data_IF_663642520165
#
_entry.id   IF_663642520165
#
_cell.length_a   1.000
_cell.length_b   1.000
_cell.length_c   1.000
_cell.angle_alpha   90.00
_cell.angle_beta   90.00
_cell.angle_gamma   90.00
#
_symmetry.space_group_name_H-M   'P 1'
#
loop_
_entity.id
_entity.type
_entity.pdbx_description
1 polymer ?
#
# COMPACT_ATOMS: atom_id res chain seq x y z
N UNK A 1 -18.78 0.09 2.29
CA UNK A 1 -17.84 0.76 2.56
C UNK A 1 -16.97 -0.09 1.86
N UNK A 2 -15.83 0.35 1.38
CA UNK A 2 -14.86 0.65 0.49
C UNK A 2 -13.43 0.05 1.30
N UNK A 3 -12.71 -1.43 1.30
CA UNK A 3 -11.07 -1.79 2.02
C UNK A 3 -10.19 -0.94 1.51
N UNK A 4 -9.42 -0.67 1.80
CA UNK A 4 -8.09 0.27 1.81
C UNK A 4 -6.42 -0.63 1.95
N UNK A 5 -6.19 -0.86 1.35
CA UNK A 5 -4.61 -1.32 1.96
C UNK A 5 -3.78 -0.01 2.11
N UNK A 6 -3.49 0.26 3.49
CA UNK A 6 -2.67 1.31 4.24
C UNK A 6 -1.77 0.84 4.67
N UNK A 7 -0.47 1.69 4.47
CA UNK A 7 0.98 1.12 5.46
C UNK A 7 0.82 2.29 6.16
N UNK A 8 1.49 1.82 6.99
CA UNK A 8 1.85 2.84 8.43
C UNK A 8 3.28 2.12 8.75
N UNK A 9 4.28 3.08 8.21
CA UNK A 9 5.20 2.95 8.50
C UNK A 9 6.20 2.80 9.98
N UNK A 10 6.80 1.92 10.46
CA UNK A 10 7.62 1.98 11.67
C UNK A 10 8.12 3.04 11.90
N UNK A 11 8.53 4.12 11.29
CA UNK A 11 9.12 5.62 12.36
C UNK A 11 8.25 5.99 12.31
N UNK A 12 7.42 5.82 11.71
CA UNK A 12 6.08 6.73 11.94
C UNK A 12 4.99 6.17 13.15
N UNK A 13 5.02 4.88 13.39
CA UNK A 13 4.35 4.71 14.04
C UNK A 13 5.52 4.64 15.65
N UNK A 14 6.30 4.34 15.69
CA UNK A 14 7.42 4.48 16.86
C UNK A 14 7.46 6.24 17.48
N UNK A 15 7.25 6.53 15.84
CA UNK A 15 7.81 8.44 17.11
C UNK A 15 6.28 9.04 17.40
N UNK A 16 5.32 8.85 16.32
CA UNK A 16 4.17 9.35 16.79
C UNK A 16 2.74 8.99 16.75
N UNK A 17 2.90 7.74 16.31
CA UNK A 17 1.33 6.52 16.34
C UNK A 17 1.53 6.23 17.59
N UNK A 18 0.41 5.85 17.62
CA UNK A 18 -0.50 5.37 19.05
C UNK A 18 -0.59 4.01 18.02
N UNK A 19 -0.49 2.82 18.94
CA UNK A 19 -1.24 1.58 18.50
C UNK A 19 -2.70 1.29 18.27
N UNK A 20 -2.93 0.43 17.64
CA UNK A 20 -4.45 0.51 17.67
C UNK A 20 -4.64 -1.27 17.25
N UNK A 21 -5.93 -1.83 17.16
CA UNK A 21 -6.26 -3.55 17.32
C UNK A 21 -7.05 -3.76 16.03
N UNK A 22 -7.63 -4.85 15.91
CA UNK A 22 -8.83 -5.26 14.97
C UNK A 22 -9.44 -4.95 15.39
N UNK A 23 -10.80 -4.04 14.66
CA UNK A 23 -11.95 -3.43 15.31
C UNK A 23 -11.90 -2.18 15.81
N UNK A 24 -10.61 -1.70 15.75
CA UNK A 24 -10.77 -0.41 16.21
C UNK A 24 -11.37 0.83 15.24
N UNK A 25 -11.95 2.27 15.32
CA UNK A 25 -11.92 2.99 14.51
C UNK A 25 -10.87 3.92 14.80
N UNK A 26 -10.16 4.17 13.64
CA UNK A 26 -8.83 5.39 13.37
C UNK A 26 -9.20 6.27 12.06
N UNK A 27 -8.44 7.52 12.53
CA UNK A 27 -8.47 8.59 11.97
C UNK A 27 -6.82 9.06 11.53
N UNK A 28 -6.76 8.80 10.26
CA UNK A 28 -5.75 9.25 9.25
C UNK A 28 -5.71 9.77 7.93
N UNK A 29 -4.37 10.64 8.24
CA UNK A 29 -4.23 11.44 7.16
C UNK A 29 -3.30 10.74 6.09
N UNK A 30 -3.91 10.46 4.70
CA UNK A 30 -3.47 9.46 4.31
C UNK A 30 -2.65 10.38 2.79
N UNK A 31 -1.62 10.13 2.62
CA UNK A 31 -0.68 10.00 1.81
C UNK A 31 -0.90 9.10 0.25
N UNK A 32 -1.21 8.96 -0.87
CA UNK A 32 -0.61 8.22 -1.81
C UNK A 32 0.73 8.62 -2.90
N UNK A 33 1.49 7.28 -2.28
CA UNK A 33 2.95 7.48 -2.80
C UNK A 33 3.23 6.61 -3.49
N UNK A 34 3.90 7.11 -4.77
CA UNK A 34 4.87 6.18 -5.97
C UNK A 34 5.08 4.90 -4.74
N UNK A 35 4.68 3.40 -6.18
CA UNK A 35 4.91 1.87 -5.44
C UNK A 35 6.01 1.99 -5.63
N UNK A 36 6.60 2.63 -6.50
CA UNK A 36 8.39 2.33 -6.61
C UNK A 36 9.22 2.87 -6.03
N UNK A 37 8.83 3.88 -5.27
CA UNK A 37 9.92 4.65 -4.42
C UNK A 37 9.54 3.95 -2.70
N UNK A 38 8.54 3.01 -2.27
CA UNK A 38 8.45 2.77 -1.58
C UNK A 38 8.99 1.31 -1.20
N UNK A 39 9.78 1.49 -0.08
CA UNK A 39 10.61 -0.62 0.28
C UNK A 39 10.67 -1.22 -1.38
N UNK A 40 11.37 -0.24 -2.15
CA UNK A 40 11.93 -0.51 -3.35
C UNK A 40 11.21 -1.39 -4.44
N UNK A 41 10.13 -1.31 -3.76
CA UNK A 41 8.41 -1.82 -5.00
C UNK A 41 8.05 -3.35 -4.96
N UNK A 42 7.25 -3.16 -6.08
CA UNK A 42 6.52 -4.98 -6.32
C UNK A 42 5.25 -5.15 -5.73
N UNK A 43 4.89 -4.01 -5.48
CA UNK A 43 3.52 -3.33 -4.46
C UNK A 43 2.32 -4.00 -5.47
N UNK A 44 2.21 -4.89 -6.27
CA UNK A 44 1.12 -5.14 -7.61
C UNK A 44 -0.15 -5.60 -6.49
N UNK A 45 -0.14 -6.07 -5.37
CA UNK A 45 -1.40 -6.97 -4.68
C UNK A 45 -1.45 -5.44 -3.37
N UNK A 46 -1.17 -5.03 -3.57
CA UNK A 46 -1.65 -3.04 -2.26
C UNK A 46 -1.66 -2.11 -2.86
N UNK A 47 -1.59 -1.96 -4.31
CA UNK A 47 -1.87 -1.10 -4.76
C UNK A 47 -2.94 -0.60 -5.08
N UNK A 48 -3.38 0.83 -4.72
CA UNK A 48 -4.30 1.86 -4.75
C UNK A 48 -4.52 2.39 -6.16
N UNK A 49 -5.96 2.37 -6.81
CA UNK A 49 -5.84 2.89 -8.44
C UNK A 49 -7.11 4.14 -7.64
N UNK A 50 -6.78 5.20 -7.62
CA UNK A 50 -7.21 6.51 -7.47
C UNK A 50 -7.45 7.56 -8.40
N UNK A 51 -8.65 8.00 -9.08
CA UNK A 51 -8.81 8.88 -9.45
C UNK A 51 -10.20 9.91 -9.47
N UNK A 52 -9.86 11.36 -9.84
CA UNK A 52 -10.70 12.05 -9.41
C UNK A 52 -10.28 13.59 -9.68
N UNK A 53 -10.78 14.28 -9.43
CA UNK A 53 -10.68 15.92 -9.07
C UNK A 53 -9.54 16.16 -7.90
N UNK A 54 -8.66 17.41 -8.61
CA UNK A 54 -7.02 17.62 -7.75
C UNK A 54 -7.21 19.06 -6.89
N UNK A 55 -7.30 19.29 -5.86
CA UNK A 55 -8.02 20.27 -4.84
C UNK A 55 -6.56 20.85 -4.43
N UNK A 56 -6.21 22.16 -4.10
CA UNK A 56 -5.34 22.30 -3.02
C UNK A 56 -6.19 22.68 -1.95
N UNK A 57 -5.24 22.14 -0.58
CA UNK A 57 -6.08 22.43 0.91
C UNK A 57 -4.88 23.14 1.45
N UNK A 58 -4.66 24.06 1.65
CA UNK A 58 -3.09 24.66 2.28
C UNK A 58 -2.06 24.63 1.58
N UNK A 59 -1.83 24.80 0.20
CA UNK A 59 -0.38 24.20 -0.10
C UNK A 59 -0.78 22.33 -0.31
N UNK A 60 -1.29 21.40 0.13
CA UNK A 60 -1.42 20.24 -0.41
C UNK A 60 -2.40 19.84 -1.59
N UNK A 61 -1.78 19.08 -2.66
CA UNK A 61 -2.58 18.75 -3.46
C UNK A 61 -3.43 17.37 -2.57
N UNK A 62 -4.30 17.51 -2.66
CA UNK A 62 -5.56 16.37 -2.51
C UNK A 62 -6.76 15.98 -3.64
N UNK A 63 -6.45 14.68 -3.75
CA UNK A 63 -7.21 13.71 -4.59
C UNK A 63 -8.56 13.42 -3.77
N UNK A 64 -9.65 13.85 -4.65
CA UNK A 64 -10.92 12.99 -4.00
C UNK A 64 -11.29 12.09 -5.22
N UNK A 65 -10.91 10.96 -4.55
CA UNK A 65 -11.19 9.18 -5.59
C UNK A 65 -12.53 9.15 -5.82
N UNK A 66 -13.01 9.07 -6.90
CA UNK A 66 -14.70 8.96 -7.61
C UNK A 66 -15.32 8.06 -6.69
N UNK A 67 -15.06 7.20 -5.88
CA UNK A 67 -15.87 6.58 -4.87
C UNK A 67 -15.86 7.04 -3.25
N UNK A 68 -14.85 8.65 -3.74
CA UNK A 68 -15.38 9.08 -2.01
C UNK A 68 -13.67 9.26 -1.29
N UNK A 69 -12.96 8.31 -1.13
CA UNK A 69 -11.60 8.55 -0.79
C UNK A 69 -10.97 9.88 -1.33
N UNK A 70 -10.64 10.28 0.28
CA UNK A 70 -9.63 11.67 0.00
C UNK A 70 -8.35 11.65 0.58
N UNK A 71 -7.20 11.60 -0.64
CA UNK A 71 -5.92 11.33 -0.33
C UNK A 71 -5.08 12.59 -0.81
N UNK A 72 -4.14 12.80 -0.18
CA UNK A 72 -3.15 13.93 -0.92
C UNK A 72 -2.02 12.73 -1.69
N UNK A 73 -1.20 13.86 -2.84
CA UNK A 73 -0.36 13.31 -3.72
C UNK A 73 0.96 13.61 -3.37
N UNK A 74 1.91 12.67 -3.00
CA UNK A 74 2.87 13.23 -2.77
C UNK A 74 4.00 13.56 -4.12
N UNK A 75 4.39 14.59 -3.55
CA UNK A 75 5.49 14.88 -4.59
C UNK A 75 6.90 14.47 -4.99
N UNK A 76 7.18 14.23 -5.30
CA UNK A 76 8.74 13.71 -5.70
C UNK A 76 9.55 14.49 -4.79
N UNK A 77 10.70 13.94 -3.58
CA UNK A 77 10.93 15.06 -3.12
C UNK A 77 12.40 15.29 -3.59
N UNK A 78 12.68 14.80 -4.97
CA UNK A 78 14.32 14.80 -5.20
C UNK A 78 13.64 15.82 -6.71
N UNK A 79 12.56 15.89 -7.14
CA UNK A 79 12.23 16.92 -8.03
C UNK A 79 12.29 18.54 -7.97
N UNK A 80 13.11 19.46 -8.23
CA UNK A 80 13.30 20.55 -8.81
C UNK A 80 11.59 21.05 -8.82
N UNK A 81 11.12 20.19 -9.84
CA UNK A 81 9.94 21.07 -9.96
C UNK A 81 8.82 20.09 -9.53
N UNK A 82 7.49 20.56 -9.00
CA UNK A 82 6.31 20.10 -8.50
C UNK A 82 5.70 19.46 -10.24
N UNK A 83 6.10 17.96 -10.38
CA UNK A 83 5.34 17.46 -11.46
C UNK A 83 3.61 17.03 -10.35
N UNK A 84 3.20 17.77 -9.16
CA UNK A 84 1.80 17.03 -9.17
C UNK A 84 1.08 17.58 -10.03
N UNK A 85 0.00 16.97 -10.63
CA UNK A 85 -1.56 17.59 -10.68
C UNK A 85 -1.56 18.98 -10.29
N UNK A 86 -2.26 19.63 -11.08
CA UNK A 86 -2.54 21.49 -10.91
C UNK A 86 -4.03 21.37 -10.18
N UNK A 87 -4.36 22.45 -9.20
CA UNK A 87 -5.58 22.58 -9.05
C UNK A 87 -6.41 22.58 -9.97
N UNK A 88 -7.69 21.66 -10.07
CA UNK A 88 -8.36 21.84 -10.83
C UNK A 88 -8.52 20.59 -11.92
N UNK A 89 -7.44 20.18 -12.05
CA UNK A 89 -6.87 18.97 -12.87
C UNK A 89 -7.82 17.80 -12.11
N UNK A 90 -8.01 16.91 -13.47
CA UNK A 90 -8.62 15.38 -13.13
C UNK A 90 -7.17 14.63 -13.17
N UNK A 91 -6.76 13.51 -12.06
CA UNK A 91 -5.80 12.95 -12.15
C UNK A 91 -5.92 11.66 -11.81
N UNK A 92 -5.65 10.65 -12.25
CA UNK A 92 -5.15 9.07 -12.26
C UNK A 92 -3.94 8.40 -11.84
N UNK A 93 -3.63 8.30 -10.97
CA UNK A 93 -2.97 8.13 -9.84
C UNK A 93 -2.99 6.47 -9.55
N UNK A 94 -1.71 5.81 -9.61
CA UNK A 94 -1.86 4.75 -9.01
C UNK A 94 -0.63 4.36 -7.81
N UNK A 95 -0.92 3.71 -7.03
CA UNK A 95 0.40 4.10 -5.40
C UNK A 95 0.00 3.18 -4.12
N UNK A 96 0.68 3.60 -2.99
CA UNK A 96 0.28 2.88 -2.01
C UNK A 96 -0.24 3.94 -0.94
N UNK A 97 -1.14 3.79 -0.12
CA UNK A 97 -1.78 4.93 0.76
C UNK A 97 -0.27 4.65 2.01
N UNK A 98 -0.29 5.66 2.15
CA UNK A 98 0.47 5.61 3.58
C UNK A 98 -0.07 6.55 4.39
N UNK A 99 0.01 6.30 5.57
CA UNK A 99 -0.44 7.62 6.65
C UNK A 99 0.97 8.54 6.45
N UNK A 100 0.78 10.18 6.91
CA UNK A 100 1.43 11.08 7.38
C UNK A 100 0.90 11.66 8.36
N UNK A 101 2.23 11.77 9.71
CA UNK A 101 1.96 12.48 10.60
C UNK A 101 2.97 13.66 10.88
N UNK A 102 3.69 13.17 10.18
CA UNK A 102 5.26 14.19 10.20
C UNK A 102 4.76 15.34 9.17
N UNK A 103 4.16 15.50 8.13
CA UNK A 103 3.99 16.46 6.93
C UNK A 103 3.28 17.85 7.43
N UNK A 104 2.74 18.68 5.99
CA UNK A 104 1.30 19.07 6.18
C UNK A 104 0.20 18.61 6.81
N UNK A 105 -1.15 19.55 6.83
CA UNK A 105 -2.15 19.12 7.64
C UNK A 105 -3.17 18.89 6.26
N UNK A 106 -4.12 17.89 6.46
CA UNK A 106 -5.19 17.59 5.44
C UNK A 106 -6.39 17.02 6.12
N UNK A 107 -7.46 16.62 5.52
CA UNK A 107 -8.28 16.43 5.97
C UNK A 107 -7.91 14.32 6.52
N UNK A 108 -8.59 14.07 7.23
CA UNK A 108 -8.38 12.42 7.65
C UNK A 108 -9.01 11.80 7.27
N UNK A 109 -9.22 10.54 6.41
CA UNK A 109 -10.10 9.62 6.35
C UNK A 109 -10.09 8.38 7.59
N UNK A 110 -11.21 8.46 7.92
CA UNK A 110 -12.37 7.51 8.98
C UNK A 110 -12.28 6.18 8.38
N UNK A 111 -11.89 5.23 9.55
CA UNK A 111 -12.31 3.97 9.00
C UNK A 111 -12.14 3.04 10.07
N UNK A 112 -12.75 1.44 10.15
CA UNK A 112 -12.54 0.27 10.88
C UNK A 112 -11.30 -0.28 10.51
N UNK A 113 -10.89 -0.43 11.61
CA UNK A 113 -9.50 -1.80 10.97
C UNK A 113 -9.98 -2.84 10.67
N UNK A 114 -10.00 -3.85 9.62
CA UNK A 114 -10.17 -5.41 9.63
C UNK A 114 -9.60 -6.49 8.90
N UNK A 115 -7.91 -5.68 9.45
CA UNK A 115 -6.77 -6.75 9.28
C UNK A 115 -5.25 -5.74 9.86
N UNK A 116 -4.86 -6.55 10.19
CA UNK A 116 -3.43 -5.87 10.67
C UNK A 116 -1.97 -7.12 10.43
N UNK A 117 -1.03 -6.23 9.51
CA UNK A 117 -0.58 -7.48 9.24
C UNK A 117 1.44 -6.84 9.23
N UNK A 118 1.97 -7.26 9.90
CA UNK A 118 3.15 -6.12 10.32
C UNK A 118 3.69 -6.96 9.16
N UNK A 119 4.86 -5.74 8.35
CA UNK A 119 5.47 -5.38 7.04
C UNK A 119 7.05 -5.94 7.38
N UNK A 120 7.21 -7.64 7.17
CA UNK A 120 9.01 -8.03 6.78
C UNK A 120 9.55 -7.16 5.81
N UNK A 121 10.29 -6.50 5.67
CA UNK A 121 11.19 -6.18 4.81
C UNK A 121 12.38 -6.95 4.68
N UNK A 122 12.60 -7.14 3.31
CA UNK A 122 14.25 -7.38 3.07
C UNK A 122 14.62 -6.11 2.48
N UNK A 123 16.43 -6.17 3.33
CA UNK A 123 17.22 -5.17 2.51
C UNK A 123 18.55 -5.57 2.53
N UNK A 124 19.66 -5.56 1.12
CA UNK A 124 20.74 -5.33 0.94
C UNK A 124 21.55 -4.47 0.87
N UNK A 125 23.16 -5.03 1.64
CA UNK A 125 23.87 -3.74 1.10
C UNK A 125 24.10 -3.23 0.00
N UNK A 126 24.28 -2.04 0.26
CA UNK A 126 24.35 -1.41 -1.69
C UNK A 126 25.68 -2.03 -2.24
N UNK A 127 26.15 -1.67 -1.22
CA UNK A 127 27.85 -2.62 -1.57
C UNK A 127 28.55 -2.80 -0.09
N UNK A 128 29.42 -4.18 -0.56
CA UNK A 128 29.88 -5.19 0.57
C UNK A 128 30.58 -4.21 1.51
N UNK A 129 30.27 -4.15 2.78
CA UNK A 129 30.29 -3.59 3.63
C UNK A 129 30.31 -2.14 3.96
N UNK A 130 29.31 -1.52 3.07
CA UNK A 130 29.07 0.06 2.98
C UNK A 130 28.07 0.24 4.24
N UNK A 131 27.83 -0.69 5.36
CA UNK A 131 26.60 -0.36 5.85
C UNK A 131 25.36 0.79 5.25
N UNK A 132 25.00 0.76 4.29
CA UNK A 132 24.40 1.40 3.11
C UNK A 132 23.26 0.54 2.69
N UNK A 133 22.04 0.45 3.25
CA UNK A 133 21.20 -0.87 3.14
C UNK A 133 20.07 -0.11 2.41
N UNK A 134 19.32 -0.86 1.13
CA UNK A 134 18.61 -0.67 0.37
C UNK A 134 17.53 -1.79 0.31
N UNK A 135 16.15 -1.52 -0.20
CA UNK A 135 15.37 -2.43 0.01
C UNK A 135 15.44 -3.15 -1.10
N UNK A 136 15.09 -4.52 -0.99
CA UNK A 136 15.25 -5.84 -2.02
C UNK A 136 14.08 -5.79 -2.74
N UNK A 137 13.66 -5.59 -3.98
CA UNK A 137 12.42 -5.26 -4.60
C UNK A 137 11.41 -6.77 -4.35
N UNK A 138 10.21 -6.56 -4.01
CA UNK A 138 10.04 -7.95 -3.98
C UNK A 138 10.23 -8.75 -2.60
N UNK A 139 10.73 -8.71 -2.30
CA UNK A 139 11.17 -9.93 -1.05
C UNK A 139 10.89 -9.09 0.39
N UNK A 140 9.69 -9.15 0.44
CA UNK A 140 8.50 -8.86 1.58
C UNK A 140 7.53 -9.89 2.28
N UNK A 141 8.02 -10.01 3.58
CA UNK A 141 6.48 -11.24 3.90
C UNK A 141 5.56 -10.26 5.09
N UNK A 142 4.45 -10.87 5.38
CA UNK A 142 3.50 -10.49 5.91
C UNK A 142 3.14 -11.24 7.22
N UNK A 143 3.18 -10.77 8.33
CA UNK A 143 2.56 -11.64 9.56
C UNK A 143 1.48 -11.01 10.44
N UNK A 144 0.48 -11.40 9.94
CA UNK A 144 -0.74 -10.88 11.02
C UNK A 144 -0.31 -10.80 12.18
N UNK A 145 -1.20 -9.74 12.51
CA UNK A 145 -1.34 -9.72 14.06
C UNK A 145 -2.26 -9.17 14.57
N UNK A 146 -2.70 -9.32 15.90
CA UNK A 146 -4.45 -8.51 16.05
C UNK A 146 -4.04 -7.09 16.25
N UNK A 147 -3.09 -7.12 17.09
CA UNK A 147 -2.97 -5.25 17.14
C UNK A 147 -1.58 -4.70 16.88
N UNK A 148 -1.20 -3.74 15.95
CA UNK A 148 0.35 -2.81 15.49
C UNK A 148 0.56 -3.00 16.71
N UNK A 149 1.90 -3.61 16.75
CA UNK A 149 3.14 -3.53 17.52
C UNK A 149 3.58 -1.69 17.83
N UNK A 150 3.48 -0.85 18.58
CA UNK A 150 4.30 0.13 18.76
C UNK A 150 5.53 0.38 18.18
N UNK A 151 6.66 -0.75 18.42
CA UNK A 151 7.41 -1.15 18.74
C UNK A 151 8.02 -1.87 17.34
N UNK A 152 9.21 -1.70 16.52
CA UNK A 152 9.11 -3.01 15.28
C UNK A 152 10.90 -3.32 15.72
N UNK A 153 11.00 -4.80 15.30
CA UNK A 153 12.15 -5.51 15.05
C UNK A 153 13.23 -5.37 14.55
N UNK A 154 14.36 -4.98 14.10
CA UNK A 154 15.43 -4.72 13.52
C UNK A 154 15.78 -5.48 13.02
N UNK A 155 15.78 -6.96 13.50
CA UNK A 155 15.95 -8.17 12.64
C UNK A 155 17.28 -8.66 12.82
N UNK A 156 17.78 -9.86 12.51
CA UNK A 156 18.88 -10.61 12.63
C UNK A 156 19.90 -9.60 10.67
N UNK A 157 20.76 -9.96 10.92
CA UNK A 157 22.22 -10.01 9.41
C UNK A 157 22.63 -11.25 9.06
N UNK A 158 22.22 -11.27 7.65
CA UNK A 158 22.85 -12.49 7.38
C UNK A 158 23.82 -12.26 6.32
N UNK A 159 24.73 -13.51 5.92
CA UNK A 159 25.66 -12.94 4.68
C UNK A 159 24.89 -13.76 4.11
N UNK A 160 24.83 -12.69 2.27
CA UNK A 160 24.22 -13.04 1.15
C UNK A 160 25.57 -13.57 0.52
N UNK A 161 24.76 -14.63 -0.40
CA UNK A 161 26.19 -15.37 -1.51
C UNK A 161 26.75 -14.87 -2.62
N UNK A 162 26.20 -13.44 -2.65
CA UNK A 162 26.78 -12.24 -3.56
C UNK A 162 28.10 -11.43 -2.44
N UNK A 163 28.10 -11.81 -1.18
CA UNK A 163 28.76 -10.95 -0.31
C UNK A 163 28.40 -10.00 0.58
N UNK A 164 27.03 -9.51 -0.16
CA UNK A 164 26.40 -8.40 0.36
C UNK A 164 25.72 -9.07 1.62
N UNK A 165 25.66 -8.36 2.89
CA UNK A 165 25.00 -8.54 4.19
C UNK A 165 23.51 -8.50 3.62
N UNK A 166 22.32 -9.27 3.75
CA UNK A 166 21.17 -9.17 3.75
C UNK A 166 20.69 -9.35 5.50
N UNK A 167 19.37 -8.24 5.34
CA UNK A 167 19.22 -7.85 6.65
C UNK A 167 17.34 -8.03 6.81
N UNK A 168 16.34 -8.79 7.24
CA UNK A 168 15.10 -8.66 7.39
C UNK A 168 14.51 -7.68 8.50
N UNK A 169 14.11 -6.44 8.34
CA UNK A 169 13.21 -5.90 9.42
C UNK A 169 11.70 -5.79 9.41
N UNK A 170 11.10 -5.46 10.50
CA UNK A 170 9.78 -5.34 10.71
C UNK A 170 9.75 -3.83 10.09
N UNK A 171 8.96 -3.39 9.04
CA UNK A 171 9.50 -1.80 8.36
C UNK A 171 7.72 -0.77 8.91
N UNK A 172 6.94 -1.50 9.11
CA UNK A 172 5.37 -1.34 9.79
C UNK A 172 4.11 -1.92 9.96
N UNK A 173 3.54 -1.75 9.19
CA UNK A 173 2.24 -2.56 8.71
C UNK A 173 1.38 -2.40 7.78
N UNK A 174 0.89 -3.16 7.54
CA UNK A 174 -0.26 -2.85 5.99
C UNK A 174 -1.35 -3.06 7.22
N UNK A 175 -2.62 -2.17 6.81
CA UNK A 175 -3.53 -2.15 7.63
C UNK A 175 -4.82 -2.30 6.21
N UNK A 176 -5.65 -3.44 6.72
CA UNK A 176 -6.80 -3.48 5.87
C UNK A 176 -8.06 -2.37 6.60
N UNK A 177 -8.14 -1.28 5.94
CA UNK A 177 -9.27 -0.32 6.49
C UNK A 177 -10.45 -0.15 6.04
N UNK A 178 -11.44 -0.68 6.84
CA UNK A 178 -13.00 -0.33 6.05
C UNK A 178 -13.19 1.18 6.25
N UNK A 179 -13.50 2.01 5.02
CA UNK A 179 -14.08 3.14 5.04
C UNK A 179 -15.42 3.65 4.52
N UNK A 180 -16.61 3.99 5.05
CA UNK A 180 -17.64 4.27 5.03
C UNK A 180 -17.80 5.26 3.84
N UNK A 181 -19.13 4.48 3.23
CA UNK A 181 -19.15 5.70 1.79
C UNK A 181 -18.38 5.54 0.50
N UNK A 182 -17.09 4.65 0.82
CA UNK A 182 -16.34 4.35 -0.43
C UNK A 182 -16.37 2.99 -1.13
N UNK A 183 -15.77 2.37 -2.34
CA UNK A 183 -15.65 1.54 -2.91
C UNK A 183 -14.05 1.56 -3.27
N UNK A 184 -13.65 0.20 -3.93
CA UNK A 184 -12.15 0.23 -4.02
C UNK A 184 -12.19 -1.36 -4.81
N UNK A 185 -10.77 -1.56 -5.16
CA UNK A 185 -10.34 -2.91 -5.93
C UNK A 185 -10.15 -3.83 -4.81
N UNK A 186 -10.18 -3.59 -3.60
CA UNK A 186 -9.98 -4.67 -2.47
C UNK A 186 -11.28 -5.34 -2.37
N UNK A 187 -12.18 -4.47 -2.14
CA UNK A 187 -13.56 -4.76 -1.91
C UNK A 187 -14.17 -5.12 -3.50
N UNK A 188 -14.05 -5.02 -4.31
CA UNK A 188 -14.31 -5.94 -5.57
C UNK A 188 -13.76 -7.03 -5.62
N UNK A 189 -12.76 -7.58 -5.33
CA UNK A 189 -11.99 -8.69 -4.70
C UNK A 189 -12.33 -9.75 -3.84
N UNK A 190 -12.92 -9.10 -2.87
CA UNK A 190 -13.80 -9.56 -1.53
C UNK A 190 -14.62 -9.90 -2.21
N UNK A 191 -15.35 -9.59 -3.00
CA UNK A 191 -17.07 -10.08 -3.52
C UNK A 191 -16.83 -10.57 -4.37
N UNK A 192 -15.81 -10.62 -5.48
CA UNK A 192 -15.60 -11.65 -6.33
C UNK A 192 -15.32 -13.03 -5.88
N UNK A 193 -14.32 -13.41 -4.34
CA UNK A 193 -13.68 -14.22 -3.81
C UNK A 193 -15.07 -14.86 -2.99
N UNK A 194 -16.30 -13.95 -2.66
CA UNK A 194 -17.66 -14.51 -2.19
C UNK A 194 -18.69 -14.71 -3.06
N UNK A 195 -18.04 -15.04 -4.18
CA UNK A 195 -19.04 -15.13 -5.59
C UNK A 195 -21.07 -13.96 -5.64
N UNK A 196 -20.45 -12.66 -4.88
CA UNK A 196 -21.00 -11.75 -4.76
C UNK A 196 -21.69 -11.09 -6.18
N UNK A 197 -22.83 -11.28 -6.92
CA UNK A 197 -22.71 -10.45 -8.35
C UNK A 197 -22.60 -8.35 -8.10
N UNK A 198 -21.44 -8.74 -8.86
CA UNK A 198 -21.22 -7.22 -8.90
C UNK A 198 -22.00 -5.90 -9.33
N UNK A 199 -23.20 -6.08 -10.22
CA UNK A 199 -24.29 -5.43 -10.72
C UNK A 199 -25.37 -5.45 -9.37
N UNK A 200 -25.45 -6.15 -8.38
CA UNK A 200 -26.40 -5.98 -7.78
C UNK A 200 -25.78 -5.30 -6.09
N UNK A 201 -24.87 -5.49 -6.05
CA UNK A 201 -24.00 -5.28 -4.49
C UNK A 201 -23.83 -3.54 -4.27
N UNK A 202 -24.58 -3.59 -3.10
CA UNK A 202 -24.36 -2.16 -2.94
C UNK A 202 -23.13 -2.05 -1.77
N UNK A 203 -22.06 -0.87 -1.91
CA UNK A 203 -20.81 -1.11 -1.05
C UNK A 203 -21.15 -1.22 0.14
N UNK A 204 -20.56 -2.61 0.83
CA UNK A 204 -19.90 -3.34 2.15
C UNK A 204 -20.89 -4.68 2.38
N UNK A 205 -21.39 -5.31 1.20
CA UNK A 205 -22.24 -6.90 1.42
C UNK A 205 -21.00 -7.63 1.23
N UNK A 206 -19.65 -6.91 0.91
CA UNK A 206 -18.66 -7.76 0.88
C UNK A 206 -18.24 -8.44 2.57
N UNK A 207 -18.17 -7.62 3.49
CA UNK A 207 -17.83 -7.41 4.17
C UNK A 207 -19.47 -8.31 5.07
N UNK A 208 -20.91 -7.85 4.86
CA UNK A 208 -21.98 -8.75 5.54
C UNK A 208 -22.03 -9.93 5.75
N UNK A 209 -22.20 -10.59 7.21
CA UNK A 209 -22.53 -11.71 7.55
C UNK A 209 -21.20 -12.56 7.07
N UNK A 210 -20.07 -12.31 7.41
CA UNK A 210 -19.02 -12.85 7.11
C UNK A 210 -18.59 -12.74 9.09
N UNK A 211 -17.59 -13.56 9.59
CA UNK A 211 -17.13 -13.02 11.13
C UNK A 211 -15.73 -12.22 10.92
N UNK A 212 -15.72 -11.84 11.66
CA UNK A 212 -14.28 -11.24 11.93
C UNK A 212 -12.91 -11.65 11.25
N UNK A 213 -12.86 -13.12 12.10
CA UNK A 213 -11.70 -13.74 11.82
C UNK A 213 -11.64 -14.32 10.36
N UNK A 214 -13.23 -14.91 9.79
CA UNK A 214 -13.10 -15.21 8.83
C UNK A 214 -12.77 -14.27 7.23
N UNK A 215 -13.24 -12.76 7.60
CA UNK A 215 -12.54 -11.97 7.00
C UNK A 215 -11.26 -11.40 6.81
N UNK A 216 -11.06 -11.60 8.13
CA UNK A 216 -8.79 -11.58 8.31
C UNK A 216 -8.50 -12.58 7.56
N UNK A 217 -8.86 -13.71 7.57
CA UNK A 217 -8.18 -14.73 6.59
C UNK A 217 -8.34 -14.35 5.33
N UNK A 218 -9.76 -14.20 5.03
CA UNK A 218 -9.61 -13.67 3.33
C UNK A 218 -8.30 -12.84 3.06
N UNK A 219 -8.65 -11.55 3.56
CA UNK A 219 -7.46 -10.53 3.43
C UNK A 219 -6.52 -10.88 3.11
N UNK A 220 -5.81 -11.63 3.95
CA UNK A 220 -4.46 -12.02 4.29
C UNK A 220 -4.52 -12.70 2.94
N UNK A 221 -5.42 -13.78 2.34
CA UNK A 221 -5.10 -14.36 1.16
C UNK A 221 -4.74 -13.37 -0.31
N UNK A 222 -5.66 -12.69 -0.05
CA UNK A 222 -5.70 -11.30 -0.85
C UNK A 222 -4.36 -10.28 -0.89
N UNK A 223 -3.75 -9.80 0.38
CA UNK A 223 -2.51 -9.34 0.51
C UNK A 223 -1.35 -9.80 0.01
N UNK A 224 -1.68 -11.50 -0.28
CA UNK A 224 0.08 -11.92 -0.70
C UNK A 224 0.12 -13.04 -2.25
N UNK A 225 -0.63 -12.29 -2.73
CA UNK A 225 -0.82 -12.40 -4.13
C UNK A 225 0.65 -12.50 -4.99
N UNK A 226 1.27 -13.24 -5.09
CA UNK A 226 2.64 -13.21 -6.25
C UNK A 226 1.90 -12.68 -7.43
N UNK A 227 2.89 -11.61 -8.14
CA UNK A 227 3.14 -11.19 -9.11
C UNK A 227 2.99 -12.16 -9.88
N UNK A 228 1.79 -11.85 -11.32
CA UNK A 228 1.85 -12.88 -12.21
C UNK A 228 3.39 -12.85 -13.49
N UNK A 229 3.89 -14.10 -13.61
CA UNK A 229 5.26 -14.02 -14.44
C UNK A 229 4.76 -13.17 -15.38
N UNK A 230 5.76 -12.27 -15.33
CA UNK A 230 5.95 -11.42 -16.62
C UNK A 230 5.98 -12.36 -18.01
N UNK A 231 4.92 -12.20 -18.53
CA UNK A 231 5.05 -12.79 -20.11
C UNK A 231 6.23 -12.09 -21.00
N UNK A 232 7.37 -12.59 -20.93
CA UNK A 232 8.62 -12.04 -21.64
C UNK A 232 7.41 -12.40 -23.24
N UNK A 233 7.54 -11.07 -23.89
CA UNK A 233 6.97 -10.94 -25.32
C UNK A 233 7.92 -11.95 -26.26
N UNK A 234 7.20 -12.51 -26.88
CA UNK A 234 8.04 -14.20 -27.70
C UNK A 234 8.38 -12.80 -29.25
N UNK A 235 9.95 -12.18 -29.17
CA UNK A 235 10.45 -11.91 -29.82
C UNK A 235 10.13 -12.54 -31.15
N UNK A 236 9.76 -12.33 -32.18
CA UNK A 236 8.85 -12.53 -33.08
C UNK A 236 9.80 -11.97 -34.52
N UNK A 237 11.10 -12.84 -34.06
CA UNK A 237 12.31 -12.38 -35.34
C UNK A 237 11.50 -13.35 -36.75
N UNK A 238 10.62 -12.29 -37.51
CA UNK A 238 10.65 -13.06 -38.49
C UNK A 238 11.79 -13.15 -39.92
N UNK A 239 11.55 -13.89 -40.37
CA UNK A 239 12.70 -13.66 -41.87
C UNK A 239 13.36 -12.95 -42.92
N UNK A 240 14.56 -12.31 -42.56
CA UNK A 240 14.69 -11.59 -43.39
C UNK A 240 14.67 -11.96 -44.89
N UNK A 241 14.21 -11.50 -45.90
CA UNK A 241 14.18 -12.15 -47.05
C UNK A 241 15.31 -11.31 -47.71
N UNK A 242 16.33 -11.71 -48.10
CA UNK A 242 17.22 -11.52 -48.79
C UNK A 242 16.97 -11.01 -50.45
N UNK A 243 17.26 -9.74 -50.98
CA UNK A 243 17.11 -9.72 -52.27
C UNK A 243 18.28 -8.64 -52.36
#
# INVERSE_FOLDING_TARGET
MGLWHVIYEDWQMECCGTPFSVGDEVSWPLLLLDADTVFGGGWHDQLTKAAGPVEDVGGVRIMREETGLTVALAGDPDDDEDRRPAPGDRARSVGLLSVERHGARWPQVSGRVRAVQVLIQAYAESAPGSRSWEPVAGKRRLRRVERCPKWFSDGEVEQGSDGRALRRRESGVVVTLEVPGTDSWLSYAVREARGIPQRVAEPGAETEGITAAALTDLLETLSTVAAPPRRYGRSGTGPRRHA
#
